data_IF_626963806582
#
_entry.id   IF_626963806582
#
_cell.length_a   1.000
_cell.length_b   1.000
_cell.length_c   1.000
_cell.angle_alpha   90.00
_cell.angle_beta   90.00
_cell.angle_gamma   90.00
#
_symmetry.space_group_name_H-M   'P 1'
#
loop_
_entity.id
_entity.type
_entity.pdbx_description
1 polymer ?
#
# COMPACT_ATOMS: atom_id res chain seq x y z
N UNK A 1 -33.08 0.40 -10.04
CA UNK A 1 -32.48 0.19 -9.84
C UNK A 1 -31.57 0.80 -10.30
N UNK A 2 -31.60 0.15 -10.50
CA UNK A 2 -30.63 0.57 -10.89
C UNK A 2 -29.69 0.87 -11.51
N UNK A 3 -28.81 1.52 -10.83
CA UNK A 3 -27.89 1.69 -11.04
C UNK A 3 -27.28 1.35 -12.03
N UNK A 4 -27.01 1.76 -12.14
CA UNK A 4 -26.85 2.07 -13.03
C UNK A 4 -25.91 2.61 -13.30
N UNK A 5 -25.27 2.91 -12.13
CA UNK A 5 -24.42 4.20 -12.51
C UNK A 5 -23.18 3.24 -12.07
N UNK A 6 -22.94 2.30 -12.57
CA UNK A 6 -21.67 1.75 -12.45
C UNK A 6 -20.82 2.38 -12.77
N UNK A 7 -20.73 3.40 -13.44
CA UNK A 7 -19.52 4.35 -13.76
C UNK A 7 -18.32 4.29 -12.85
N UNK A 8 -17.42 3.45 -13.26
CA UNK A 8 -16.32 3.79 -12.17
C UNK A 8 -15.37 4.87 -12.19
N UNK A 9 -15.36 5.17 -11.06
CA UNK A 9 -15.03 6.56 -10.80
C UNK A 9 -12.88 6.41 -10.90
N UNK A 10 -12.82 7.27 -11.57
CA UNK A 10 -11.19 7.94 -11.56
C UNK A 10 -10.71 7.93 -10.74
N UNK A 11 -9.78 7.75 -9.24
CA UNK A 11 -9.43 7.49 -8.10
C UNK A 11 -7.57 8.19 -8.34
N UNK A 12 -7.00 9.38 -7.86
CA UNK A 12 -6.11 9.67 -7.70
C UNK A 12 -5.49 8.99 -6.61
N UNK A 13 -4.64 8.25 -6.71
CA UNK A 13 -3.43 7.12 -6.11
C UNK A 13 -2.11 7.63 -5.90
N UNK A 14 -1.78 7.76 -4.47
CA UNK A 14 -0.85 7.85 -4.51
C UNK A 14 0.19 6.44 -4.00
N UNK A 15 1.89 6.37 -4.50
CA UNK A 15 2.21 5.19 -4.30
C UNK A 15 3.48 5.33 -3.34
N UNK A 16 3.62 4.64 -2.59
CA UNK A 16 4.92 4.93 -1.71
C UNK A 16 5.75 4.10 -1.21
N UNK A 17 7.06 3.52 -1.82
CA UNK A 17 7.87 2.42 -1.16
C UNK A 17 8.46 2.59 0.17
N UNK A 18 8.45 1.97 1.05
CA UNK A 18 9.19 1.99 1.68
C UNK A 18 10.52 1.37 1.62
N UNK A 19 11.88 1.56 1.53
CA UNK A 19 13.01 1.21 1.74
C UNK A 19 13.97 1.43 1.60
N UNK A 20 15.14 0.95 2.39
CA UNK A 20 16.41 1.71 2.59
C UNK A 20 17.59 1.52 1.42
N UNK A 21 16.82 1.02 0.45
CA UNK A 21 18.39 0.69 -0.67
C UNK A 21 17.64 0.86 -1.81
N UNK A 22 16.07 0.85 -2.40
CA UNK A 22 15.79 1.20 -3.33
C UNK A 22 15.85 2.47 -4.10
N UNK A 23 15.76 2.79 -5.00
CA UNK A 23 15.72 3.89 -5.98
C UNK A 23 14.22 4.03 -7.16
N UNK A 24 13.82 4.74 -7.78
CA UNK A 24 13.11 4.77 -8.91
C UNK A 24 13.63 3.85 -9.90
N UNK A 25 14.53 3.48 -10.09
CA UNK A 25 15.12 2.45 -11.20
C UNK A 25 15.35 0.97 -10.55
N UNK A 26 14.84 0.99 -9.76
CA UNK A 26 15.02 -0.25 -9.00
C UNK A 26 14.26 -0.68 -8.42
N UNK A 27 13.05 0.20 -7.94
CA UNK A 27 11.97 -0.36 -7.17
C UNK A 27 10.77 -0.59 -7.88
N UNK A 28 10.84 -2.45 -8.61
CA UNK A 28 10.02 -2.59 -9.20
C UNK A 28 8.66 -2.92 -8.84
N UNK A 29 8.54 -2.98 -7.00
CA UNK A 29 6.99 -2.74 -6.55
C UNK A 29 6.37 -1.77 -7.29
N UNK A 30 7.37 -0.78 -6.72
CA UNK A 30 6.01 0.15 -7.04
C UNK A 30 6.34 0.41 -8.43
N UNK A 31 6.99 0.24 -9.30
CA UNK A 31 7.14 -0.01 -10.74
C UNK A 31 5.34 -0.92 -11.19
N UNK A 32 5.33 -2.13 -10.63
CA UNK A 32 4.23 -2.37 -10.87
C UNK A 32 3.04 -1.97 -10.14
N UNK A 33 2.56 -1.85 -9.29
CA UNK A 33 1.53 -0.95 -8.75
C UNK A 33 0.95 0.46 -9.65
N UNK A 34 3.01 0.84 -9.90
CA UNK A 34 1.86 2.35 -10.71
C UNK A 34 0.98 2.04 -12.31
N UNK A 35 2.16 0.61 -12.69
CA UNK A 35 1.50 0.17 -13.71
C UNK A 35 -0.14 -0.26 -13.62
N UNK A 36 -0.43 -1.17 -12.51
CA UNK A 36 -1.66 -1.72 -12.29
C UNK A 36 -2.42 -0.75 -11.94
N UNK A 37 -2.64 0.48 -11.05
CA UNK A 37 -3.73 1.17 -11.43
C UNK A 37 -4.34 2.31 -12.21
N UNK A 38 -2.46 2.00 -13.08
CA UNK A 38 -3.42 2.90 -14.48
C UNK A 38 -3.99 1.52 -15.58
N UNK A 39 -3.78 0.80 -15.41
CA UNK A 39 -4.37 -0.35 -16.27
C UNK A 39 -5.94 0.03 -15.51
N UNK A 40 -5.80 -0.22 -14.69
CA UNK A 40 -7.37 -0.03 -13.77
C UNK A 40 -8.41 1.08 -14.33
N UNK A 41 -7.14 2.04 -14.79
CA UNK A 41 -7.83 3.55 -14.99
C UNK A 41 -8.24 4.09 -14.39
N UNK A 42 -7.01 4.10 -13.22
CA UNK A 42 -6.78 5.52 -12.36
C UNK A 42 -5.89 5.87 -12.28
N UNK A 43 -5.20 7.12 -11.64
CA UNK A 43 -4.51 8.22 -12.12
C UNK A 43 -3.63 7.71 -10.77
N UNK A 44 -2.17 7.76 -11.40
CA UNK A 44 -1.24 7.44 -10.09
C UNK A 44 -0.81 9.47 -10.36
N UNK A 45 -1.28 9.78 -9.20
CA UNK A 45 -1.25 11.03 -8.53
C UNK A 45 0.26 11.34 -8.23
N UNK A 46 1.19 10.75 -7.69
CA UNK A 46 2.07 10.49 -7.50
C UNK A 46 3.30 9.57 -6.44
N UNK A 47 4.12 9.57 -6.62
CA UNK A 47 5.02 8.04 -5.90
C UNK A 47 6.24 8.80 -5.69
N UNK A 48 6.45 7.97 -4.05
CA UNK A 48 7.95 8.25 -3.56
C UNK A 48 8.00 7.11 -3.18
N UNK A 49 9.46 7.16 -2.62
CA UNK A 49 10.30 6.16 -1.92
C UNK A 49 11.14 7.19 -0.76
N UNK A 50 10.66 5.80 0.44
CA UNK A 50 11.19 6.77 1.41
C UNK A 50 12.01 5.71 2.40
N UNK A 51 13.30 5.69 3.13
CA UNK A 51 13.25 5.04 3.90
C UNK A 51 12.86 4.42 5.30
N UNK A 52 13.13 3.11 5.53
CA UNK A 52 12.60 3.07 6.48
C UNK A 52 12.17 3.48 8.02
N UNK A 53 11.84 4.40 8.07
CA UNK A 53 12.34 5.63 9.54
C UNK A 53 10.64 5.50 9.48
N UNK A 54 9.91 6.01 10.65
CA UNK A 54 8.56 6.18 11.35
C UNK A 54 8.63 7.66 11.07
N UNK A 55 9.45 8.66 11.09
CA UNK A 55 9.21 9.86 10.82
C UNK A 55 9.04 10.27 9.49
N UNK A 56 9.53 9.76 8.80
CA UNK A 56 10.24 10.22 7.52
C UNK A 56 8.24 9.45 6.79
N UNK A 57 8.06 8.28 7.13
CA UNK A 57 7.06 7.75 6.81
C UNK A 57 5.40 8.32 7.01
N UNK A 58 5.68 8.93 8.48
CA UNK A 58 4.50 10.06 8.60
C UNK A 58 4.34 11.13 8.37
N UNK A 59 5.48 11.61 8.12
CA UNK A 59 6.00 12.98 7.35
C UNK A 59 5.19 13.03 5.42
N UNK A 60 5.24 11.56 5.12
CA UNK A 60 4.89 12.03 3.55
C UNK A 60 3.41 11.32 3.59
N UNK A 61 3.06 10.14 4.31
CA UNK A 61 1.91 9.51 4.27
C UNK A 61 0.54 11.24 4.82
N UNK A 62 1.32 12.15 6.11
CA UNK A 62 0.09 12.90 6.49
C UNK A 62 0.49 13.73 5.55
N UNK A 63 1.39 14.11 4.56
CA UNK A 63 1.54 15.23 3.63
C UNK A 63 0.10 15.15 2.75
N UNK A 64 -0.13 13.22 2.18
CA UNK A 64 -0.78 13.01 1.74
C UNK A 64 -2.38 13.16 2.17
N UNK A 65 -2.11 12.53 3.27
CA UNK A 65 -3.80 12.96 3.87
C UNK A 65 -3.94 14.19 3.69
N UNK A 66 -3.58 15.14 3.77
CA UNK A 66 -3.89 16.44 3.68
C UNK A 66 -4.10 16.76 2.59
N UNK A 67 -4.05 16.41 1.80
CA UNK A 67 -4.05 16.88 0.24
C UNK A 67 -5.59 16.35 -0.27
N UNK A 68 -6.78 17.10 -0.23
CA UNK A 68 -7.84 16.34 -1.18
C UNK A 68 -7.56 16.09 -2.06
N UNK A 69 -6.71 16.04 -3.11
CA UNK A 69 -6.79 15.70 -4.59
C UNK A 69 -6.80 14.15 -3.95
N UNK A 70 -6.10 13.27 -3.27
CA UNK A 70 -5.59 12.15 -3.23
C UNK A 70 -6.61 11.20 -2.27
N UNK A 71 -7.42 10.40 -2.78
CA UNK A 71 -8.30 9.88 -2.68
C UNK A 71 -7.72 8.35 -2.05
N UNK A 72 -6.43 8.01 -2.64
CA UNK A 72 -6.01 6.45 -1.79
C UNK A 72 -4.41 6.39 -1.68
N UNK A 73 -4.14 5.75 -0.96
CA UNK A 73 -2.39 5.73 -0.85
C UNK A 73 -2.15 4.18 -0.85
N UNK A 74 -1.24 3.93 -1.53
CA UNK A 74 -0.72 2.45 -1.40
C UNK A 74 0.21 2.45 -0.68
N UNK A 75 1.01 1.82 0.09
CA UNK A 75 2.13 1.48 0.52
C UNK A 75 2.86 -0.04 0.34
N UNK A 76 4.13 0.12 0.01
CA UNK A 76 4.53 -1.68 -0.05
C UNK A 76 5.89 -1.64 0.41
N UNK A 77 6.46 -2.29 1.47
CA UNK A 77 7.49 -2.54 2.41
C UNK A 77 7.27 -2.17 3.51
N UNK A 78 8.33 -2.13 4.49
CA UNK A 78 8.49 -1.79 5.65
C UNK A 78 7.13 -2.90 6.73
N UNK A 79 6.69 -3.98 6.21
CA UNK A 79 5.93 -4.51 7.32
C UNK A 79 6.00 -5.66 8.01
N UNK A 80 7.28 -6.27 7.64
CA UNK A 80 7.40 -7.17 8.45
C UNK A 80 7.99 -7.55 9.56
N UNK A 81 8.43 -7.99 10.82
CA UNK A 81 8.24 -8.14 11.94
C UNK A 81 10.40 -7.69 12.18
N UNK A 82 10.90 -7.93 10.96
CA UNK A 82 12.10 -7.40 11.63
C UNK A 82 12.04 -6.01 12.01
N UNK A 83 13.39 -5.69 12.80
CA UNK A 83 13.64 -4.21 13.74
C UNK A 83 13.29 -3.10 12.66
N UNK A 84 13.66 -2.97 11.16
CA UNK A 84 13.24 -1.41 10.78
C UNK A 84 12.03 -1.89 9.67
N UNK A 85 11.04 -2.74 9.66
CA UNK A 85 9.80 -3.00 9.27
C UNK A 85 8.81 -2.02 10.38
N UNK A 86 8.78 -1.03 10.33
CA UNK A 86 8.08 -0.14 10.49
C UNK A 86 6.91 0.54 10.03
N UNK A 87 6.65 0.19 9.12
CA UNK A 87 5.31 1.08 8.37
C UNK A 87 3.82 0.91 9.68
N UNK A 88 3.23 -0.11 9.76
CA UNK A 88 2.16 -0.23 10.65
C UNK A 88 2.58 0.57 11.83
N UNK A 89 3.66 1.20 12.54
CA UNK A 89 3.57 1.36 13.93
C UNK A 89 3.72 3.05 13.20
N UNK A 90 4.05 3.40 12.14
CA UNK A 90 4.43 4.84 11.65
C UNK A 90 2.72 5.37 11.38
N UNK A 91 2.32 4.65 10.81
CA UNK A 91 0.62 5.13 10.51
C UNK A 91 -0.34 5.01 11.01
N UNK A 92 -0.43 3.32 11.85
CA UNK A 92 -1.43 3.69 13.14
C UNK A 92 -1.85 4.78 13.50
N UNK A 93 -1.20 5.37 13.93
CA UNK A 93 -1.47 6.31 15.05
C UNK A 93 -2.07 7.64 13.82
N UNK A 94 -1.71 7.94 12.91
CA UNK A 94 -2.15 9.38 12.37
C UNK A 94 -3.65 8.48 11.59
N UNK A 95 -4.35 7.21 11.52
CA UNK A 95 -5.37 6.90 11.08
C UNK A 95 -6.76 7.16 11.77
N UNK A 96 -7.76 7.82 11.02
CA UNK A 96 -8.90 8.09 11.69
C UNK A 96 -9.59 6.60 12.43
N UNK A 97 -9.41 5.66 10.89
CA UNK A 97 -10.40 4.36 11.59
C UNK A 97 -9.66 2.89 11.27
N UNK A 98 -9.29 2.23 11.93
CA UNK A 98 -8.75 1.55 11.18
C UNK A 98 -9.51 0.14 10.40
N UNK A 99 -9.07 -0.22 9.20
CA UNK A 99 -10.21 -1.59 8.48
C UNK A 99 -9.58 -2.37 9.00
N UNK A 100 -10.65 -3.77 9.38
CA UNK A 100 -9.99 -4.30 10.44
C UNK A 100 -10.21 -5.90 9.39
N UNK A 101 -11.08 -5.97 8.81
CA UNK A 101 -10.96 -6.81 7.70
C UNK A 101 -10.03 -7.11 6.61
N UNK A 102 -9.34 -6.09 6.13
CA UNK A 102 -8.55 -6.01 4.90
C UNK A 102 -7.17 -6.87 5.63
N UNK A 103 -6.90 -6.73 6.24
CA UNK A 103 -5.56 -7.42 6.99
C UNK A 103 -5.87 -9.14 6.64
N UNK A 104 -6.80 -9.46 7.78
CA UNK A 104 -7.50 -10.58 7.52
C UNK A 104 -7.42 -11.06 5.95
N UNK A 105 -8.53 -10.91 5.23
CA UNK A 105 -8.39 -11.34 3.79
C UNK A 105 -7.28 -11.55 3.23
N UNK A 106 -6.30 -10.31 3.35
CA UNK A 106 -5.15 -10.25 2.32
C UNK A 106 -4.04 -11.21 3.34
N UNK A 107 -3.99 -12.01 4.06
CA UNK A 107 -3.11 -13.00 5.32
C UNK A 107 -3.98 -13.92 4.33
N UNK A 108 -5.43 -14.57 4.57
CA UNK A 108 -5.86 -15.54 3.64
C UNK A 108 -5.63 -15.66 2.62
N UNK A 109 -5.90 -14.85 1.53
CA UNK A 109 -5.29 -15.41 0.15
C UNK A 109 -3.81 -15.20 -0.34
N UNK A 110 -3.05 -14.48 0.60
CA UNK A 110 -1.95 -14.77 0.63
C UNK A 110 -1.21 -16.27 0.80
N UNK A 111 -2.10 -16.61 1.89
CA UNK A 111 -1.56 -17.79 2.36
C UNK A 111 -1.51 -18.85 1.81
N UNK A 112 -2.80 -19.04 0.68
CA UNK A 112 -2.95 -19.96 -0.36
C UNK A 112 -1.84 -19.67 -1.20
N UNK A 113 -1.28 -18.85 -1.44
CA UNK A 113 -0.25 -18.80 -2.83
C UNK A 113 1.22 -18.57 -1.97
N UNK A 114 1.22 -18.66 -0.94
CA UNK A 114 2.98 -18.03 0.01
C UNK A 114 3.15 -19.29 1.41
N UNK A 115 2.11 -19.98 1.00
CA UNK A 115 2.16 -20.77 2.93
C UNK A 115 2.25 -20.20 4.08
N UNK A 116 3.14 -20.57 4.71
CA UNK A 116 3.14 -19.88 6.14
C UNK A 116 4.14 -18.66 6.28
N UNK A 117 4.63 -18.36 5.30
CA UNK A 117 5.85 -17.18 5.09
C UNK A 117 4.58 -16.11 5.42
N UNK A 118 3.03 -15.26 5.16
CA UNK A 118 2.34 -14.61 5.16
C UNK A 118 2.12 -14.41 6.29
N UNK A 119 2.33 -15.45 7.10
CA UNK A 119 1.94 -15.61 8.99
C UNK A 119 2.95 -13.99 9.20
N UNK A 120 3.69 -13.79 9.07
CA UNK A 120 4.57 -12.57 9.67
C UNK A 120 4.03 -11.04 8.67
N UNK A 121 3.07 -11.37 7.86
CA UNK A 121 2.79 -9.71 7.26
C UNK A 121 1.80 -9.24 8.15
N UNK A 122 1.86 -7.85 8.21
CA UNK A 122 1.06 -7.04 8.56
C UNK A 122 0.58 -5.89 7.91
N UNK A 123 -0.36 -6.47 6.78
CA UNK A 123 -0.69 -5.86 5.97
C UNK A 123 -2.31 -5.31 6.68
N UNK A 124 -2.67 -4.44 6.60
CA UNK A 124 -3.89 -3.39 6.72
C UNK A 124 -4.36 -2.20 6.03
N UNK A 125 -5.30 -1.94 6.48
CA UNK A 125 -6.22 -0.50 5.80
C UNK A 125 -6.99 0.02 6.66
N UNK A 126 -6.36 1.68 6.47
CA UNK A 126 -7.27 2.39 7.33
C UNK A 126 -7.86 3.95 6.55
N UNK A 127 -8.28 4.18 7.39
CA UNK A 127 -8.93 5.67 6.88
C UNK A 127 -8.38 6.76 7.27
N UNK A 128 -8.36 7.93 6.73
CA UNK A 128 -7.33 9.03 7.38
C UNK A 128 -7.89 9.88 6.35
N UNK A 129 -8.77 11.46 7.04
CA UNK A 129 -9.66 12.39 5.99
C UNK A 129 -9.93 11.94 4.89
N UNK A 130 -10.59 11.33 5.01
CA UNK A 130 -11.53 10.81 3.40
C UNK A 130 -10.55 10.15 2.13
N UNK A 131 -8.91 9.64 2.86
CA UNK A 131 -8.23 8.67 2.32
C UNK A 131 -8.21 7.69 2.84
N UNK A 132 -8.11 6.49 1.67
CA UNK A 132 -8.18 5.13 2.03
C UNK A 132 -6.63 4.35 1.66
N UNK A 133 -6.30 4.21 2.81
CA UNK A 133 -4.38 3.90 2.80
C UNK A 133 -4.27 2.53 2.70
N UNK A 134 -3.92 1.67 2.06
CA UNK A 134 -3.34 0.11 1.85
C UNK A 134 -1.78 0.32 2.32
N UNK A 135 -1.66 -0.64 2.75
CA UNK A 135 -0.36 -1.21 3.03
C UNK A 135 -0.17 -2.29 3.03
N UNK A 136 1.00 -2.89 2.35
CA UNK A 136 1.51 -3.90 1.74
C UNK A 136 0.84 -4.88 0.94
N UNK A 137 0.52 -4.96 0.02
CA UNK A 137 0.13 -5.34 -1.11
C UNK A 137 1.63 -6.33 -1.92
N UNK A 138 2.35 -6.24 -1.82
CA UNK A 138 3.32 -6.16 -2.47
C UNK A 138 3.66 -7.63 -2.88
N UNK A 139 3.69 -8.33 -1.64
CA UNK A 139 3.62 -10.26 -2.32
C UNK A 139 2.92 -10.37 -3.07
N UNK A 140 1.57 -10.04 -3.80
CA UNK A 140 1.26 -10.47 -4.67
C UNK A 140 2.00 -10.35 -6.37
N UNK A 141 2.84 -9.04 -5.98
CA UNK A 141 3.64 -8.95 -7.55
C UNK A 141 5.00 -8.97 -7.44
N UNK A 142 5.24 -10.36 -7.05
CA UNK A 142 6.89 -10.75 -7.12
C UNK A 142 7.00 -12.20 -7.42
N UNK A 143 5.80 -12.47 -8.56
CA UNK A 143 6.14 -13.63 -9.26
C UNK A 143 7.30 -14.06 -9.46
N UNK A 144 8.23 -13.81 -9.56
CA UNK A 144 10.05 -14.19 -10.09
C UNK A 144 9.36 -15.43 -8.77
N UNK A 145 9.65 -15.23 -7.72
CA UNK A 145 10.25 -16.20 -6.88
C UNK A 145 9.18 -17.56 -6.50
N UNK A 146 8.15 -17.22 -7.76
CA UNK A 146 7.16 -18.61 -8.00
C UNK A 146 8.28 -19.34 -8.71
N UNK A 147 8.24 -18.93 -10.22
CA UNK A 147 9.23 -19.82 -11.02
C UNK A 147 10.26 -20.36 -10.52
N UNK A 148 11.08 -19.95 -9.85
CA UNK A 148 12.48 -20.54 -9.17
C UNK A 148 12.53 -21.79 -9.10
#
# INVERSE_FOLDING_TARGET
MSNTNDEKKVLNVAILTISDTRNFNSDSSGAWLSEAIQKDGHTQHTRDIVQDDIYLIRSTISKWIADPSIQVVITTGGTGFSGRDSTPEAITPILDKKIDGFGELFRQLSYQELGTSTIQSRAFAGLANSTIIFLSLIHISEPTRLSA
#
